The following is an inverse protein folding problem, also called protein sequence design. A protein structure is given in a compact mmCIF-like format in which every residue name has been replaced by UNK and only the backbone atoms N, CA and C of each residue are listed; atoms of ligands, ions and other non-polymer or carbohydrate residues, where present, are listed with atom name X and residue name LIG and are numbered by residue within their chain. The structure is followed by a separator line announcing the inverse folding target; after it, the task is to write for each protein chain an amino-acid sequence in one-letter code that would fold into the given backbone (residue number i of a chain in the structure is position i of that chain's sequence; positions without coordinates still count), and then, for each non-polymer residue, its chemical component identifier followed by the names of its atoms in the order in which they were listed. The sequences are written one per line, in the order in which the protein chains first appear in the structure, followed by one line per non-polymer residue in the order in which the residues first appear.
data_IF_605857672231
#
_entry.id   IF_605857672231
#
_cell.length_a   1.000
_cell.length_b   1.000
_cell.length_c   1.000
_cell.angle_alpha   90.00
_cell.angle_beta   90.00
_cell.angle_gamma   90.00
#
_symmetry.space_group_name_H-M   'P 1'
#
loop_
_entity.id
_entity.type
_entity.pdbx_description
1 polymer ?
#
# COMPACT_ATOMS: atom_id res chain seq x y z
N UNK A 1 48.67 47.46 1.01
CA UNK A 1 47.38 46.38 0.37
C UNK A 1 46.34 45.77 1.01
N UNK A 2 45.09 46.26 0.65
CA UNK A 2 44.52 46.04 1.68
C UNK A 2 43.33 44.93 0.46
N UNK A 3 43.18 43.51 0.40
CA UNK A 3 43.07 42.54 -0.19
C UNK A 3 41.00 42.94 0.59
N UNK A 4 40.29 42.98 -0.74
CA UNK A 4 38.84 42.79 -0.37
C UNK A 4 38.48 41.81 -0.88
N UNK A 5 38.44 40.51 0.22
CA UNK A 5 37.65 39.17 -0.14
C UNK A 5 35.80 39.44 -0.57
N UNK A 6 35.69 38.80 -1.83
CA UNK A 6 34.44 38.98 -2.07
C UNK A 6 33.64 37.41 -2.06
N UNK A 7 32.77 37.89 -0.89
CA UNK A 7 31.94 36.80 -0.70
C UNK A 7 31.04 36.44 -1.54
N UNK A 8 30.97 35.51 -2.38
CA UNK A 8 29.93 35.04 -3.45
C UNK A 8 28.88 34.09 -2.60
N UNK A 9 27.76 34.71 -2.07
CA UNK A 9 26.68 33.61 -1.71
C UNK A 9 26.33 33.20 -2.87
N UNK A 10 26.24 31.99 -2.99
CA UNK A 10 25.16 30.90 -4.07
C UNK A 10 23.77 31.48 -3.31
N UNK A 11 23.08 32.09 -3.93
CA UNK A 11 21.64 31.47 -3.40
C UNK A 11 21.14 30.50 -4.34
N UNK A 12 21.26 29.59 -3.45
CA UNK A 12 20.27 28.79 -4.02
C UNK A 12 18.57 29.03 -4.32
N UNK A 13 18.37 28.95 -5.49
CA UNK A 13 17.06 29.40 -5.97
C UNK A 13 16.32 27.81 -5.89
N UNK A 14 15.76 27.70 -4.70
CA UNK A 14 14.75 26.62 -5.36
C UNK A 14 14.39 27.00 -6.58
N UNK A 15 14.17 25.91 -7.36
CA UNK A 15 13.80 25.94 -8.92
C UNK A 15 12.36 25.57 -8.38
N UNK A 16 11.51 27.34 -8.91
CA UNK A 16 10.17 27.08 -8.79
C UNK A 16 10.17 26.19 -10.43
N UNK A 17 9.57 25.05 -10.28
CA UNK A 17 9.02 24.19 -11.42
C UNK A 17 8.13 25.35 -12.32
N UNK A 18 9.36 25.69 -13.13
CA UNK A 18 8.68 26.93 -14.19
C UNK A 18 7.96 25.94 -15.08
N UNK A 19 6.82 26.58 -15.39
CA UNK A 19 5.81 26.51 -16.11
C UNK A 19 5.80 26.49 -17.15
N UNK A 20 7.12 25.48 -17.87
CA UNK A 20 7.51 25.32 -18.89
C UNK A 20 7.12 23.84 -19.21
N UNK A 21 6.29 23.29 -19.54
CA UNK A 21 5.14 22.04 -20.25
C UNK A 21 5.63 22.04 -21.25
N UNK A 22 6.00 21.46 -21.98
CA UNK A 22 5.54 21.27 -23.53
C UNK A 22 4.45 21.58 -23.52
N UNK A 23 3.42 22.30 -24.61
CA UNK A 23 2.19 22.66 -24.91
C UNK A 23 1.37 21.84 -24.27
N UNK A 24 0.49 22.42 -23.25
CA UNK A 24 -0.45 22.11 -22.50
C UNK A 24 -0.53 20.56 -21.46
N UNK A 25 0.64 20.80 -20.88
CA UNK A 25 1.25 19.30 -19.90
C UNK A 25 1.37 20.32 -19.00
N UNK A 26 0.34 20.06 -17.48
CA UNK A 26 1.05 20.71 -16.38
C UNK A 26 1.21 19.62 -14.59
N UNK A 27 2.00 20.07 -14.11
CA UNK A 27 2.42 19.16 -13.00
C UNK A 27 1.65 18.62 -12.14
N UNK A 28 1.38 17.60 -11.56
CA UNK A 28 0.78 16.36 -10.82
C UNK A 28 1.39 15.88 -9.84
N UNK A 29 1.47 16.20 -8.72
CA UNK A 29 1.76 15.77 -6.80
C UNK A 29 0.64 14.80 -6.25
N UNK A 30 0.98 13.36 -5.65
CA UNK A 30 -0.01 12.71 -5.19
C UNK A 30 1.11 12.78 -3.72
N UNK A 31 0.28 12.68 -2.51
CA UNK A 31 0.95 12.65 -1.17
C UNK A 31 -0.03 11.49 -0.87
N UNK A 32 0.67 9.86 -0.69
CA UNK A 32 -0.26 8.87 -0.48
C UNK A 32 -0.09 8.37 0.91
N UNK A 33 -1.23 8.07 1.68
CA UNK A 33 -0.99 8.07 3.18
C UNK A 33 -1.77 6.85 3.77
N UNK A 34 -1.20 5.96 4.39
CA UNK A 34 -1.64 4.59 4.93
C UNK A 34 -2.52 4.98 6.07
N UNK A 35 -3.86 4.19 6.34
CA UNK A 35 -4.46 4.72 7.25
C UNK A 35 -4.00 4.67 8.58
N UNK A 36 -4.74 5.53 9.68
CA UNK A 36 -4.03 5.80 10.83
C UNK A 36 -3.20 6.91 11.55
N UNK A 37 -2.65 7.77 9.99
CA UNK A 37 -1.97 8.51 10.48
C UNK A 37 -3.03 9.92 10.09
N UNK A 38 -4.10 10.00 10.74
CA UNK A 38 -4.97 10.70 11.15
C UNK A 38 -4.93 10.83 12.56
N UNK A 39 -5.16 12.10 13.14
CA UNK A 39 -5.40 12.55 14.78
C UNK A 39 -7.13 11.17 15.41
N UNK A 40 -7.57 10.14 14.19
CA UNK A 40 -8.58 8.90 15.51
C UNK A 40 -7.37 7.55 15.42
N UNK A 41 -6.51 7.73 16.51
CA UNK A 41 -6.06 7.38 17.38
C UNK A 41 -7.36 6.52 17.94
N UNK A 42 -8.03 4.99 16.98
CA UNK A 42 -8.93 4.02 17.18
C UNK A 42 -7.85 3.01 18.54
N UNK A 43 -8.13 3.54 19.34
CA UNK A 43 -8.03 2.77 20.22
C UNK A 43 -8.34 1.27 20.88
N UNK A 44 -7.22 0.76 19.47
CA UNK A 44 -7.09 -1.01 18.87
C UNK A 44 -6.15 -1.32 19.69
N UNK A 45 -6.15 -2.58 20.64
CA UNK A 45 -4.74 -2.95 20.58
C UNK A 45 -3.70 -3.60 19.82
N UNK A 46 -2.95 -2.58 19.44
CA UNK A 46 -2.00 -3.13 18.80
C UNK A 46 -1.76 -4.33 18.52
N UNK A 47 -2.05 -4.73 16.99
CA UNK A 47 -1.37 -6.15 16.79
C UNK A 47 -2.17 -6.60 15.13
N UNK A 48 -1.47 -6.96 14.60
CA UNK A 48 -1.18 -7.44 13.33
C UNK A 48 -2.06 -6.43 12.15
N UNK A 49 -1.50 -6.03 11.10
CA UNK A 49 -2.26 -5.44 10.09
C UNK A 49 -1.87 -3.84 10.46
N UNK A 50 -1.53 -2.81 10.83
CA UNK A 50 -1.08 -2.21 11.06
C UNK A 50 -0.47 -0.86 9.81
N UNK A 51 -0.69 -1.99 9.06
CA UNK A 51 0.74 -1.27 7.48
C UNK A 51 2.30 -0.84 8.34
N UNK A 52 2.35 -1.40 9.08
CA UNK A 52 4.06 -0.95 9.00
C UNK A 52 4.79 -1.81 7.76
N UNK A 53 4.37 -3.08 7.88
CA UNK A 53 5.85 -4.17 7.31
C UNK A 53 5.27 -3.58 5.60
N UNK A 54 4.63 -2.93 4.94
CA UNK A 54 4.97 -2.26 3.81
C UNK A 54 5.68 -1.17 3.47
N UNK A 55 6.20 -1.40 2.27
CA UNK A 55 7.40 -1.12 1.76
C UNK A 55 7.64 -0.40 0.41
N UNK A 56 6.55 -0.84 -0.29
CA UNK A 56 6.16 -0.37 -2.13
C UNK A 56 4.70 0.30 -1.92
N UNK A 57 4.92 1.17 -2.83
CA UNK A 57 3.75 2.16 -3.42
C UNK A 57 3.45 1.85 -5.05
N UNK A 58 2.86 1.83 -5.57
CA UNK A 58 2.23 1.85 -6.62
C UNK A 58 1.59 2.66 -7.14
N UNK A 59 1.49 3.25 -8.20
CA UNK A 59 0.73 4.55 -8.97
C UNK A 59 0.70 3.89 -10.07
N UNK A 60 -0.62 3.57 -10.95
CA UNK A 60 -0.95 3.37 -12.48
C UNK A 60 -1.87 4.82 -12.79
N UNK A 61 -1.73 5.34 -14.17
CA UNK A 61 -2.92 6.25 -13.99
C UNK A 61 -3.09 5.86 -15.10
N UNK A 62 -4.25 5.88 -16.12
CA UNK A 62 -4.91 5.29 -16.64
C UNK A 62 -5.63 6.82 -17.75
N UNK A 63 -5.76 6.60 -18.68
CA UNK A 63 -6.61 7.46 -19.50
C UNK A 63 -7.36 6.76 -20.70
N UNK A 64 -8.74 7.15 -20.85
CA UNK A 64 -9.57 6.34 -22.04
C UNK A 64 -9.46 4.83 -21.24
N UNK A 65 -9.45 4.53 -20.72
CA UNK A 65 -8.75 3.06 -19.90
C UNK A 65 -7.79 2.47 -20.11
N UNK A 66 -6.86 2.92 -21.17
CA UNK A 66 -5.65 2.41 -21.53
C UNK A 66 -5.03 2.95 -20.36
N UNK A 67 -3.30 2.42 -19.90
CA UNK A 67 -2.53 2.28 -18.99
C UNK A 67 -1.58 3.85 -19.99
N UNK A 68 -1.35 4.48 -19.06
CA UNK A 68 -0.85 5.99 -19.69
C UNK A 68 0.43 5.85 -18.85
N UNK A 69 0.77 5.61 -17.33
CA UNK A 69 2.16 5.84 -16.58
C UNK A 69 1.82 4.44 -15.53
N UNK A 70 2.98 4.05 -15.08
CA UNK A 70 3.05 3.14 -14.18
C UNK A 70 4.04 3.97 -13.00
N UNK A 71 3.92 4.28 -12.22
CA UNK A 71 5.36 4.48 -11.27
C UNK A 71 5.42 3.93 -10.18
N UNK A 72 6.55 3.30 -9.36
CA UNK A 72 6.52 2.52 -8.15
C UNK A 72 7.31 3.35 -7.01
N UNK A 73 6.80 4.05 -5.90
CA UNK A 73 7.64 4.72 -4.67
C UNK A 73 7.68 3.91 -4.16
N UNK A 74 9.11 4.07 -3.05
CA UNK A 74 9.35 3.59 -1.94
C UNK A 74 8.63 4.78 -0.49
N UNK A 75 7.95 3.47 0.32
CA UNK A 75 7.23 4.28 1.72
C UNK A 75 8.58 5.10 2.27
N UNK A 76 7.60 5.93 2.58
CA UNK A 76 9.38 7.22 3.56
C UNK A 76 9.46 6.52 4.60
N UNK A 77 10.87 7.34 4.79
CA UNK A 77 11.34 6.81 6.57
C UNK A 77 10.62 7.10 7.54
N UNK A 78 9.51 7.61 7.71
CA UNK A 78 7.82 7.81 8.22
C UNK A 78 6.76 6.70 8.59
N UNK A 79 7.26 5.34 7.24
CA UNK A 79 6.49 4.64 7.20
C UNK A 79 5.28 4.40 7.12
N UNK A 80 5.18 5.64 6.48
CA UNK A 80 3.40 5.58 6.01
C UNK A 80 3.18 6.81 4.77
N UNK A 81 4.22 7.03 4.39
CA UNK A 81 3.88 8.21 3.30
C UNK A 81 4.78 7.63 1.71
N UNK A 82 4.15 7.79 0.49
CA UNK A 82 4.90 7.62 -0.51
C UNK A 82 4.40 8.77 -1.27
N UNK A 83 5.33 9.44 -1.78
CA UNK A 83 4.94 10.20 -3.36
C UNK A 83 5.48 10.50 -4.25
N UNK A 84 4.22 11.21 -5.40
CA UNK A 84 4.67 10.92 -6.50
C UNK A 84 4.67 12.34 -7.56
N UNK A 85 5.23 12.75 -8.61
CA UNK A 85 5.60 13.63 -8.84
C UNK A 85 5.34 13.09 -10.76
N UNK A 86 4.18 13.66 -11.41
CA UNK A 86 4.08 13.58 -13.04
C UNK A 86 3.33 14.52 -13.25
N UNK A 87 4.24 14.79 -14.95
CA UNK A 87 3.34 15.28 -15.76
C UNK A 87 2.18 15.48 -16.89
N UNK A 88 0.73 15.70 -16.67
CA UNK A 88 -0.54 15.28 -17.32
C UNK A 88 -0.80 16.54 -18.50
N UNK A 89 -1.46 16.16 -19.48
CA UNK A 89 -1.92 16.74 -20.43
C UNK A 89 -3.18 17.26 -19.54
N UNK A 90 -3.53 18.67 -20.05
CA UNK A 90 -4.70 19.14 -19.45
C UNK A 90 -6.22 19.06 -20.25
N UNK A 91 -7.24 19.55 -20.24
CA UNK A 91 -8.41 18.72 -20.70
C UNK A 91 -8.50 17.09 -20.49
N UNK A 92 -7.89 16.32 -20.30
CA UNK A 92 -8.54 15.08 -20.13
C UNK A 92 -8.68 14.63 -18.68
N UNK A 93 -9.48 13.69 -18.76
CA UNK A 93 -9.91 13.06 -17.39
C UNK A 93 -9.13 11.34 -17.24
N UNK A 94 -7.78 11.42 -15.66
CA UNK A 94 -7.78 10.69 -15.91
C UNK A 94 -7.88 9.78 -14.52
N UNK A 95 -7.92 8.08 -14.47
CA UNK A 95 -8.08 7.40 -13.52
C UNK A 95 -6.93 6.82 -12.59
N UNK A 96 -6.23 7.44 -11.51
CA UNK A 96 -5.33 7.06 -10.50
C UNK A 96 -5.95 5.84 -9.61
N UNK A 97 -4.53 5.05 -9.82
CA UNK A 97 -5.07 3.74 -9.06
C UNK A 97 -3.72 3.57 -8.14
N UNK A 98 -4.04 3.54 -6.67
CA UNK A 98 -2.68 3.07 -6.00
C UNK A 98 -3.17 1.95 -5.03
N UNK A 99 -2.21 1.28 -5.15
CA UNK A 99 -1.88 0.06 -4.51
C UNK A 99 -0.64 -0.10 -3.57
N UNK A 100 -0.89 -0.46 -2.52
CA UNK A 100 0.72 -0.60 -1.15
C UNK A 100 0.63 -2.40 -0.44
N UNK A 101 2.07 -2.23 -0.54
CA UNK A 101 2.24 -3.57 -0.20
C UNK A 101 3.59 -3.78 0.37
N UNK A 102 3.54 -5.25 0.67
CA UNK A 102 4.92 -5.72 1.05
C UNK A 102 5.53 -6.39 0.09
N UNK A 103 6.96 -6.20 -0.18
CA UNK A 103 7.56 -7.40 -1.31
C UNK A 103 8.70 -7.37 -0.42
N UNK A 104 9.76 -8.66 -0.93
CA UNK A 104 11.11 -9.25 0.01
C UNK A 104 12.23 -8.15 -0.13
N UNK A 105 12.18 -6.98 -0.88
CA UNK A 105 13.88 -6.34 -1.38
C UNK A 105 13.03 -4.76 -2.03
N UNK A 106 13.32 -3.49 -1.20
CA UNK A 106 13.22 -2.54 -2.29
C UNK A 106 15.04 -2.04 -2.36
N UNK A 107 15.83 -2.02 -3.43
CA UNK A 107 16.79 -1.66 -3.19
C UNK A 107 17.01 -0.83 -4.88
N UNK A 108 17.20 0.17 -4.41
CA UNK A 108 16.99 1.11 -5.61
C UNK A 108 15.98 1.41 -5.75
N UNK A 109 16.14 1.73 -7.46
CA UNK A 109 14.63 1.88 -8.45
C UNK A 109 14.39 0.50 -8.73
N UNK A 110 14.42 -0.75 -8.45
CA UNK A 110 14.45 -1.92 -8.82
C UNK A 110 13.39 -2.55 -7.88
N UNK A 111 11.94 -2.28 -7.99
CA UNK A 111 10.74 -3.19 -7.25
C UNK A 111 11.31 -4.29 -7.69
N UNK A 112 11.38 -5.20 -6.91
CA UNK A 112 11.43 -6.74 -6.76
C UNK A 112 10.36 -7.22 -6.81
N UNK A 113 10.16 -8.68 -6.96
CA UNK A 113 9.16 -9.79 -6.95
C UNK A 113 7.85 -9.19 -6.21
N UNK A 114 6.64 -9.04 -6.58
CA UNK A 114 5.64 -9.58 -5.78
C UNK A 114 5.56 -10.80 -4.97
N UNK A 115 5.58 -10.55 -3.93
CA UNK A 115 5.43 -11.39 -2.59
C UNK A 115 4.14 -12.28 -3.07
N UNK A 116 3.03 -11.53 -2.22
CA UNK A 116 2.13 -11.53 -1.97
C UNK A 116 0.71 -11.85 -2.99
N UNK A 117 0.98 -11.20 -3.78
CA UNK A 117 0.00 -10.11 -4.86
C UNK A 117 0.58 -9.74 -5.82
N UNK A 118 -0.13 -10.82 -7.21
CA UNK A 118 1.07 -10.44 -8.36
C UNK A 118 0.29 -8.57 -8.71
N UNK A 119 0.59 -7.83 -9.19
CA UNK A 119 0.23 -6.56 -9.07
C UNK A 119 0.83 -5.91 -10.85
N UNK A 120 1.19 -6.76 -11.10
CA UNK A 120 1.08 -6.87 -12.83
C UNK A 120 0.23 -5.77 -13.47
N UNK A 121 -1.23 -5.90 -13.29
CA UNK A 121 -2.14 -4.47 -13.56
C UNK A 121 -2.97 -4.26 -12.50
N UNK A 122 -2.65 -3.12 -11.97
CA UNK A 122 -3.54 -2.97 -10.71
C UNK A 122 -5.39 -3.59 -10.79
N UNK A 123 -5.64 -3.10 -12.13
CA UNK A 123 -7.01 -3.81 -12.41
C UNK A 123 -7.35 -5.22 -12.10
N UNK A 124 -6.20 -6.09 -12.23
CA UNK A 124 -6.31 -7.09 -11.73
C UNK A 124 -5.47 -7.90 -11.33
N UNK A 125 -5.09 -7.56 -9.80
CA UNK A 125 -4.58 -8.13 -9.01
C UNK A 125 -4.79 -9.66 -8.33
N UNK A 126 -3.98 -10.41 -8.14
CA UNK A 126 -4.42 -11.81 -7.99
C UNK A 126 -3.37 -11.69 -6.62
N UNK A 127 -3.73 -12.98 -5.64
CA UNK A 127 -3.33 -13.76 -4.65
C UNK A 127 -2.09 -14.57 -5.12
N UNK A 128 -1.04 -14.23 -4.53
CA UNK A 128 0.23 -15.76 -4.95
C UNK A 128 0.28 -16.26 -3.77
N UNK A 129 0.43 -17.47 -4.00
CA UNK A 129 0.97 -18.62 -3.37
C UNK A 129 -0.02 -19.36 -2.39
N UNK A 130 0.19 -20.01 -1.63
CA UNK A 130 -0.65 -20.93 -0.57
C UNK A 130 -0.76 -20.30 0.69
N UNK A 131 -1.99 -20.03 0.85
CA UNK A 131 -2.80 -19.64 2.36
C UNK A 131 -2.79 -20.25 3.53
N UNK A 132 -1.54 -21.08 3.33
CA UNK A 132 -1.03 -22.04 4.68
C UNK A 132 -0.22 -21.40 5.30
N UNK A 133 0.18 -20.12 5.10
CA UNK A 133 0.83 -19.88 6.35
C UNK A 133 0.41 -19.77 8.32
N UNK A 134 1.40 -18.90 8.71
CA UNK A 134 1.18 -18.99 9.96
C UNK A 134 0.05 -17.67 9.69
N UNK A 135 -0.91 -17.66 10.95
CA UNK A 135 -1.64 -16.79 10.94
C UNK A 135 -1.77 -15.24 11.56
N UNK A 136 -0.30 -15.41 11.25
CA UNK A 136 0.43 -13.78 11.81
C UNK A 136 1.58 -13.53 10.63
N UNK A 137 1.07 -12.89 9.66
CA UNK A 137 1.63 -12.61 8.55
C UNK A 137 1.51 -11.08 8.11
N UNK A 138 2.00 -10.42 8.86
CA UNK A 138 1.58 -8.72 8.41
C UNK A 138 2.04 -7.91 7.55
N UNK A 139 3.01 -9.31 6.40
CA UNK A 139 3.61 -8.84 5.24
C UNK A 139 2.36 -8.89 4.19
N UNK A 140 1.47 -9.58 4.25
CA UNK A 140 -0.08 -9.65 3.32
C UNK A 140 -1.29 -8.37 3.58
N UNK A 141 -0.16 -7.38 4.51
CA UNK A 141 -1.25 -6.25 4.76
C UNK A 141 -0.67 -5.78 3.24
N UNK A 142 -1.94 -5.19 3.06
CA UNK A 142 -2.21 -4.62 1.62
C UNK A 142 -3.39 -3.04 1.70
N UNK A 143 -2.81 -2.27 0.97
CA UNK A 143 -3.97 -1.39 0.61
C UNK A 143 -4.20 -0.43 -0.68
N UNK A 144 -5.05 -0.04 -0.72
CA UNK A 144 -5.56 1.24 -2.55
C UNK A 144 -6.16 2.18 -2.09
N UNK A 145 -6.23 2.68 -3.28
CA UNK A 145 -7.03 3.84 -3.19
C UNK A 145 -7.27 3.77 -4.78
N UNK A 146 -7.94 4.81 -5.33
CA UNK A 146 -8.97 5.03 -6.62
C UNK A 146 -9.38 6.40 -6.58
N UNK A 147 -9.24 7.76 -7.26
CA UNK A 147 -9.65 8.69 -8.05
C UNK A 147 -9.52 8.91 -9.41
N UNK A 148 -10.75 9.30 -9.74
CA UNK A 148 -10.66 10.03 -11.13
C UNK A 148 -10.64 11.53 -10.89
N UNK A 149 -9.78 11.98 -12.01
CA UNK A 149 -10.06 13.98 -12.39
C UNK A 149 -9.67 14.32 -13.82
N UNK A 150 -10.39 15.66 -14.13
CA UNK A 150 -10.19 16.37 -14.97
C UNK A 150 -9.14 17.08 -14.69
N UNK A 151 -8.19 17.30 -15.43
CA UNK A 151 -7.00 17.63 -15.42
C UNK A 151 -7.23 18.60 -16.16
N UNK A 152 -6.91 20.20 -15.49
CA UNK A 152 -7.03 21.48 -15.99
C UNK A 152 -6.03 22.67 -15.63
N UNK A 153 -5.19 22.56 -15.19
CA UNK A 153 -4.45 22.81 -13.79
C UNK A 153 -3.27 22.01 -13.52
N UNK A 154 -2.38 22.75 -12.90
CA UNK A 154 -1.01 22.07 -11.91
C UNK A 154 -1.65 21.66 -10.47
N UNK A 155 -1.56 20.69 -9.72
CA UNK A 155 -2.75 19.87 -8.31
C UNK A 155 -1.85 19.55 -7.94
N UNK A 156 -2.16 19.80 -6.05
CA UNK A 156 -1.47 18.33 -5.31
C UNK A 156 -2.67 17.60 -5.05
N UNK A 157 -2.38 16.04 -4.46
CA UNK A 157 -3.44 15.78 -3.78
C UNK A 157 -3.03 14.79 -3.07
N UNK A 158 -3.89 14.84 -1.81
CA UNK A 158 -3.47 14.05 -1.00
C UNK A 158 -4.73 12.90 -1.21
N UNK A 159 -4.45 11.02 -1.00
CA UNK A 159 -4.90 9.90 -0.86
C UNK A 159 -4.36 9.56 0.08
N UNK A 160 -5.73 9.12 0.78
CA UNK A 160 -6.34 8.39 1.85
C UNK A 160 -6.39 6.64 1.45
N UNK A 161 -5.73 5.82 1.78
CA UNK A 161 -5.80 4.57 1.83
C UNK A 161 -6.67 3.74 2.30
N UNK A 162 -7.53 2.68 1.90
CA UNK A 162 -8.22 1.65 2.49
C UNK A 162 -8.12 0.33 2.00
N UNK A 163 -8.35 -0.51 3.10
CA UNK A 163 -7.72 -2.22 3.10
C UNK A 163 -8.41 -2.81 2.29
N UNK A 164 -8.32 -3.90 1.12
CA UNK A 164 -8.97 -4.46 0.08
C UNK A 164 -9.69 -5.32 1.47
N UNK A 165 -9.37 -6.01 2.38
CA UNK A 165 -9.78 -7.30 2.74
C UNK A 165 -9.38 -6.86 4.13
N UNK A 166 -10.63 -7.60 4.88
CA UNK A 166 -11.19 -7.94 6.20
C UNK A 166 -9.94 -8.58 7.52
N UNK A 167 -9.89 -7.89 8.38
CA UNK A 167 -8.99 -8.84 9.14
C UNK A 167 -9.82 -9.83 10.64
N UNK A 168 -9.94 -10.68 10.53
CA UNK A 168 -10.31 -11.42 11.42
C UNK A 168 -8.93 -11.50 12.54
N UNK A 169 -9.81 -11.86 13.90
CA UNK A 169 -8.49 -11.81 15.26
C UNK A 169 -9.22 -13.24 15.79
N UNK A 170 -8.43 -13.92 15.85
CA UNK A 170 -8.95 -15.26 16.65
C UNK A 170 -8.15 -15.31 18.63
N UNK A 171 -8.50 -14.99 19.30
CA UNK A 171 -8.37 -15.05 20.43
C UNK A 171 -8.83 -16.07 21.79
N UNK A 172 -7.97 -16.97 22.12
CA UNK A 172 -8.05 -17.61 23.20
C UNK A 172 -7.81 -16.64 24.38
N UNK A 173 -8.61 -16.40 25.70
CA UNK A 173 -8.46 -16.06 26.82
C UNK A 173 -8.17 -16.69 28.02
N UNK A 174 -8.57 -17.74 28.26
CA UNK A 174 -8.62 -19.17 29.59
C UNK A 174 -7.85 -19.73 29.36
N UNK A 175 -6.87 -19.68 28.61
CA UNK A 175 -5.64 -20.55 28.68
C UNK A 175 -4.47 -20.63 29.67
N UNK A 176 -4.54 -19.19 30.34
CA UNK A 176 -3.65 -19.21 31.50
C UNK A 176 -4.68 -19.77 33.07
N UNK A 177 -5.99 -19.64 32.65
CA UNK A 177 -6.67 -20.51 33.80
C UNK A 177 -6.63 -21.79 33.90
N UNK A 178 -5.86 -22.47 33.15
CA UNK A 178 -5.93 -24.52 32.83
C UNK A 178 -5.15 -24.45 33.97
N UNK A 179 -4.65 -25.21 34.71
CA UNK A 179 -3.67 -25.59 35.71
C UNK A 179 -2.89 -26.73 35.13
N UNK A 180 -1.51 -26.06 35.53
CA UNK A 180 -0.42 -27.10 34.66
C UNK A 180 -0.76 -28.04 34.44
N UNK A 181 -0.94 -29.05 35.28
CA UNK A 181 -1.33 -30.67 35.24
C UNK A 181 -2.74 -30.81 34.37
N UNK A 182 -3.42 -29.69 33.93
CA UNK A 182 -3.77 -30.22 32.66
C UNK A 182 -3.85 -30.16 31.38
N UNK A 183 -2.88 -29.01 30.78
CA UNK A 183 -2.18 -27.89 30.14
C UNK A 183 -2.14 -29.17 28.77
N UNK A 184 -1.64 -30.25 29.48
CA UNK A 184 -1.20 -31.09 28.05
C UNK A 184 -2.54 -31.95 27.39
N UNK A 185 -3.75 -31.96 28.15
CA UNK A 185 -4.97 -32.36 27.63
C UNK A 185 -6.03 -31.24 27.28
N UNK A 186 -5.66 -30.10 27.72
CA UNK A 186 -6.58 -29.01 26.79
C UNK A 186 -6.12 -27.64 26.13
N UNK A 187 -5.25 -27.95 26.03
CA UNK A 187 -4.37 -26.72 25.50
C UNK A 187 -4.10 -27.05 23.49
N UNK A 188 -4.58 -26.08 23.21
CA UNK A 188 -4.82 -26.62 21.79
C UNK A 188 -3.36 -26.93 20.91
N UNK A 189 -3.06 -27.89 20.45
CA UNK A 189 -1.80 -28.18 19.71
C UNK A 189 -1.99 -26.85 18.53
N UNK A 190 -3.01 -27.23 17.92
CA UNK A 190 -3.18 -26.68 16.48
C UNK A 190 -4.34 -25.88 16.40
N UNK A 191 -4.55 -24.83 15.49
CA UNK A 191 -5.72 -24.29 15.24
C UNK A 191 -5.83 -24.32 14.00
N UNK A 192 -6.71 -24.55 12.84
CA UNK A 192 -7.46 -24.13 11.62
C UNK A 192 -8.42 -23.41 11.33
N UNK A 193 -8.49 -22.51 10.81
CA UNK A 193 -9.71 -21.77 10.20
C UNK A 193 -9.75 -22.15 8.46
N UNK A 194 -11.22 -22.71 8.09
CA UNK A 194 -11.48 -22.76 7.21
C UNK A 194 -12.29 -21.50 6.38
N UNK A 195 -12.02 -20.77 5.44
CA UNK A 195 -13.29 -20.01 4.57
C UNK A 195 -13.71 -20.84 3.53
N UNK A 196 -15.24 -20.60 3.23
CA UNK A 196 -15.75 -21.57 2.24
C UNK A 196 -15.71 -20.70 0.75
N UNK A 197 -15.52 -19.16 0.84
CA UNK A 197 -16.12 -18.46 -0.02
C UNK A 197 -14.93 -17.37 -0.03
N UNK A 198 -13.56 -17.75 -0.38
CA UNK A 198 -12.81 -16.45 -0.60
C UNK A 198 -12.47 -16.06 -1.94
N UNK A 199 -12.61 -14.66 -2.22
CA UNK A 199 -12.13 -14.48 -3.49
C UNK A 199 -10.68 -14.26 -3.57
N UNK A 200 -10.00 -14.09 -4.22
CA UNK A 200 -8.52 -14.37 -4.56
C UNK A 200 -8.00 -13.16 -5.54
N UNK A 201 -9.17 -12.40 -6.29
CA UNK A 201 -8.58 -11.29 -6.89
C UNK A 201 -9.44 -10.10 -6.89
N UNK A 202 -8.82 -9.61 -7.26
CA UNK A 202 -9.01 -7.91 -6.85
C UNK A 202 -8.75 -6.71 -7.84
N UNK A 203 -9.99 -5.62 -7.85
CA UNK A 203 -9.69 -5.08 -8.64
C UNK A 203 -9.33 -3.30 -8.36
N UNK A 204 -8.22 -3.36 -8.09
CA UNK A 204 -8.12 -1.80 -7.36
C UNK A 204 -9.01 -0.06 -7.54
N UNK A 205 -8.62 -0.40 -8.97
CA UNK A 205 -9.51 0.71 -9.73
C UNK A 205 -10.98 0.89 -9.25
N UNK A 206 -11.60 -0.31 -9.16
CA UNK A 206 -13.21 0.09 -8.50
C UNK A 206 -13.26 -0.55 -7.43
N UNK A 207 -12.98 -1.60 -6.48
CA UNK A 207 -12.76 -2.11 -5.18
C UNK A 207 -13.34 -3.57 -5.15
N UNK A 208 -13.77 -3.80 -6.81
CA UNK A 208 -14.66 -5.55 -6.81
C UNK A 208 -13.40 -6.38 -6.60
N UNK A 209 -13.63 -7.36 -6.40
CA UNK A 209 -14.03 -8.84 -5.98
C UNK A 209 -13.70 -9.14 -7.29
N UNK A 210 -12.54 -10.16 -8.07
CA UNK A 210 -12.16 -10.48 -8.91
C UNK A 210 -12.23 -12.32 -8.73
N UNK A 211 -12.96 -13.11 -9.69
CA UNK A 211 -12.93 -14.50 -9.55
C UNK A 211 -13.87 -15.08 -9.42
N UNK A 212 -13.71 -16.30 -9.35
CA UNK A 212 -14.92 -17.06 -8.42
C UNK A 212 -14.56 -17.55 -6.83
N UNK A 213 -15.41 -17.78 -5.80
CA UNK A 213 -15.30 -17.87 -4.71
C UNK A 213 -14.34 -19.01 -4.16
N UNK A 214 -13.41 -19.52 -3.87
CA UNK A 214 -12.85 -20.57 -3.12
C UNK A 214 -12.98 -20.79 -1.82
N UNK A 215 -12.45 -22.15 -1.34
CA UNK A 215 -12.33 -22.61 -0.13
C UNK A 215 -10.59 -22.28 -0.37
N UNK A 216 -10.54 -21.63 1.18
CA UNK A 216 -9.14 -21.28 1.21
C UNK A 216 -8.87 -22.00 3.40
N UNK A 217 -7.55 -22.39 3.59
CA UNK A 217 -7.41 -23.30 4.58
C UNK A 217 -6.63 -23.09 5.16
N UNK A 218 -6.34 -22.30 6.84
CA UNK A 218 -5.02 -21.47 7.54
C UNK A 218 -4.87 -22.14 8.06
N UNK A 219 -3.34 -22.82 8.45
CA UNK A 219 -2.91 -23.68 9.87
C UNK A 219 -2.47 -22.83 10.45
N UNK A 220 -2.58 -22.35 11.90
CA UNK A 220 -1.69 -21.69 12.58
C UNK A 220 -0.94 -22.62 13.44
N UNK A 221 0.56 -22.35 13.29
CA UNK A 221 1.19 -23.25 14.32
C UNK A 221 0.78 -22.77 15.30
N UNK A 222 0.66 -24.12 16.72
CA UNK A 222 0.64 -23.99 17.77
C UNK A 222 1.12 -22.58 18.58
N UNK A 223 0.61 -22.08 19.75
CA UNK A 223 0.82 -20.97 20.67
C UNK A 223 2.18 -21.53 21.41
#
# INVERSE_FOLDING_TARGET
MAGIILLVFAACQSDELANGGRNGEVAASFSVQLPGNGNNAVTRAATAGDGTSVNRCIMEIYLNDELYSRQIGAIQPDGLTAGFDVRLVTSQTYKFVFWVDHVESVEGDAIKTDLHYNTADLRNISMQGDYNGSGKDDTRDAFFASLEKLVTNAFSENVELTRPFGQLNIKTEDLASIPDNQKDAFVPVTAGLSFKNLYTGFNAATGDLLGEPTAVAYKAASA
#
